data_IF_089993515970
#
_entry.id   IF_089993515970
#
_cell.length_a   1.000
_cell.length_b   1.000
_cell.length_c   1.000
_cell.angle_alpha   90.00
_cell.angle_beta   90.00
_cell.angle_gamma   90.00
#
_symmetry.space_group_name_H-M   'P 1'
#
loop_
_entity.id
_entity.type
_entity.pdbx_description
1 polymer ?
#
# COMPACT_ATOMS: atom_id res chain seq x y z
N UNK A 1 14.01 23.40 -9.60
CA UNK A 1 13.74 22.49 -9.72
C UNK A 1 12.99 22.16 -11.12
N UNK A 2 12.97 23.20 -12.39
CA UNK A 2 12.44 22.77 -13.56
C UNK A 2 11.02 21.89 -13.92
N UNK A 3 10.67 22.38 -12.94
CA UNK A 3 9.43 21.58 -13.04
C UNK A 3 8.07 22.54 -13.18
N UNK A 4 7.13 21.89 -14.86
CA UNK A 4 6.02 22.90 -15.05
C UNK A 4 4.87 22.20 -14.71
N UNK A 5 3.99 23.35 -14.24
CA UNK A 5 2.54 22.71 -13.76
C UNK A 5 2.12 22.71 -15.10
N UNK A 6 1.23 21.37 -15.08
CA UNK A 6 0.04 20.64 -15.97
C UNK A 6 -1.13 20.29 -15.39
N UNK A 7 -2.04 21.41 -15.78
CA UNK A 7 -3.26 21.55 -15.31
C UNK A 7 -4.14 20.08 -16.10
N UNK A 8 -5.22 19.20 -15.50
CA UNK A 8 -6.33 18.21 -15.38
C UNK A 8 -7.54 19.11 -15.89
N UNK A 9 -8.13 18.88 -16.95
CA UNK A 9 -9.37 19.64 -17.46
C UNK A 9 -10.49 19.02 -15.86
N UNK A 10 -11.51 19.87 -15.33
CA UNK A 10 -12.41 19.56 -14.72
C UNK A 10 -13.25 18.43 -15.12
N UNK A 11 -13.43 17.39 -14.19
CA UNK A 11 -14.40 16.07 -14.71
C UNK A 11 -13.61 15.03 -15.66
N UNK A 12 -12.53 15.38 -15.97
CA UNK A 12 -11.74 14.79 -17.18
C UNK A 12 -10.85 13.65 -16.28
N UNK A 13 -11.57 12.39 -15.92
CA UNK A 13 -10.59 11.18 -14.81
C UNK A 13 -9.49 11.19 -15.43
N UNK A 14 -9.60 10.44 -16.99
CA UNK A 14 -8.89 9.91 -18.01
C UNK A 14 -7.66 10.85 -18.10
N UNK A 15 -7.60 11.92 -18.07
CA UNK A 15 -6.13 12.66 -17.90
C UNK A 15 -5.27 12.37 -16.98
N UNK A 16 -5.44 11.61 -15.80
CA UNK A 16 -4.87 11.35 -14.62
C UNK A 16 -5.07 9.75 -14.00
N UNK A 17 -5.06 8.85 -15.19
CA UNK A 17 -5.72 7.84 -14.94
C UNK A 17 -4.71 7.17 -13.36
N UNK A 18 -3.67 6.97 -13.77
CA UNK A 18 -2.87 6.68 -12.80
C UNK A 18 -3.31 7.14 -11.21
N UNK A 19 -3.69 8.54 -10.82
CA UNK A 19 -4.02 8.51 -9.88
C UNK A 19 -5.21 8.20 -9.57
N UNK A 20 -6.04 8.43 -10.25
CA UNK A 20 -7.55 7.69 -10.01
C UNK A 20 -7.43 6.28 -9.43
N UNK A 21 -6.64 5.42 -10.23
CA UNK A 21 -5.99 4.18 -9.79
C UNK A 21 -5.74 3.86 -8.27
N UNK A 22 -4.69 5.14 -7.99
CA UNK A 22 -4.32 4.93 -6.19
C UNK A 22 -5.48 5.20 -5.56
N UNK A 23 -6.30 6.67 -6.16
CA UNK A 23 -7.38 6.86 -5.06
C UNK A 23 -8.09 5.17 -4.77
N UNK A 24 -8.80 4.88 -6.22
CA UNK A 24 -9.64 3.33 -5.77
C UNK A 24 -9.09 2.26 -5.62
N UNK A 25 -7.57 2.05 -5.36
CA UNK A 25 -7.06 1.35 -4.54
C UNK A 25 -7.13 1.37 -2.97
N UNK A 26 -6.89 2.85 -2.64
CA UNK A 26 -6.77 3.17 -1.44
C UNK A 26 -8.21 3.10 -0.76
N UNK A 27 -9.38 3.60 -1.21
CA UNK A 27 -10.63 3.51 -1.16
C UNK A 27 -11.21 1.91 -0.81
N UNK A 28 -10.96 1.32 -2.13
CA UNK A 28 -11.59 -0.80 -1.48
C UNK A 28 -10.30 -1.26 -0.88
N UNK A 29 -9.10 -1.12 -0.51
CA UNK A 29 -8.42 -1.59 0.09
C UNK A 29 -8.06 -1.04 1.98
N UNK A 30 -8.52 -0.41 2.08
CA UNK A 30 -8.47 1.10 3.19
C UNK A 30 -9.60 1.76 3.80
N UNK A 31 -9.95 2.57 2.77
CA UNK A 31 -10.93 3.93 3.38
C UNK A 31 -12.43 3.04 3.42
N UNK A 32 -12.56 2.52 2.87
CA UNK A 32 -13.96 1.78 2.75
C UNK A 32 -14.28 0.88 3.75
N UNK A 33 -13.07 0.69 4.51
CA UNK A 33 -13.61 -0.95 5.75
C UNK A 33 -13.21 -0.17 7.48
N UNK A 34 -12.91 1.39 7.07
CA UNK A 34 -12.54 1.83 8.33
C UNK A 34 -13.36 3.29 8.61
N UNK A 35 -13.51 3.59 9.80
CA UNK A 35 -14.55 4.93 10.13
C UNK A 35 -12.84 6.11 10.39
N UNK A 36 -13.20 6.55 9.75
CA UNK A 36 -11.72 8.07 9.61
C UNK A 36 -12.25 8.96 10.96
N UNK A 37 -11.68 9.10 12.15
CA UNK A 37 -12.44 9.73 13.29
C UNK A 37 -11.45 11.09 12.94
N UNK A 38 -10.29 11.69 12.23
CA UNK A 38 -9.96 12.66 12.02
C UNK A 38 -9.11 12.89 11.12
N UNK A 39 -8.42 13.89 10.18
CA UNK A 39 -7.61 13.98 9.91
C UNK A 39 -5.97 13.15 10.37
N UNK A 40 -5.40 13.90 11.53
CA UNK A 40 -4.31 13.19 12.04
C UNK A 40 -4.70 11.73 12.12
N UNK A 41 -5.66 11.01 12.14
CA UNK A 41 -6.07 9.68 12.12
C UNK A 41 -5.92 8.90 10.39
N UNK A 42 -6.36 9.86 9.61
CA UNK A 42 -6.32 9.77 8.07
C UNK A 42 -4.78 9.21 7.84
N UNK A 43 -3.73 10.22 8.09
CA UNK A 43 -2.36 10.54 7.91
C UNK A 43 -1.83 9.10 8.24
N UNK A 44 -2.31 8.98 9.76
CA UNK A 44 -1.34 7.47 10.15
C UNK A 44 -1.40 6.34 9.67
N UNK A 45 -3.30 6.46 9.20
CA UNK A 45 -3.95 5.00 8.49
C UNK A 45 -2.99 4.70 7.55
N UNK A 46 -2.74 5.88 6.26
CA UNK A 46 -2.02 5.78 5.00
C UNK A 46 -0.42 5.71 5.49
N UNK A 47 0.10 6.49 6.27
CA UNK A 47 1.68 5.83 6.16
C UNK A 47 1.68 4.44 6.71
N UNK A 48 0.94 3.83 7.77
CA UNK A 48 1.40 2.54 8.18
C UNK A 48 1.09 1.74 7.03
N UNK A 49 -0.44 2.22 6.45
CA UNK A 49 -0.64 1.31 5.00
C UNK A 49 0.07 1.25 3.54
N UNK A 50 0.92 2.20 3.67
CA UNK A 50 1.74 2.80 2.52
C UNK A 50 3.16 2.00 3.16
N UNK A 51 3.49 2.33 4.23
CA UNK A 51 4.86 2.55 4.52
C UNK A 51 4.82 0.68 5.09
N UNK A 52 4.12 0.04 5.92
CA UNK A 52 3.83 -1.48 6.28
C UNK A 52 3.87 -2.12 5.17
N UNK A 53 2.65 -1.93 4.31
CA UNK A 53 1.64 -2.96 3.10
C UNK A 53 1.74 -2.93 1.83
N UNK A 54 1.54 -1.71 1.07
CA UNK A 54 1.44 -1.07 -0.40
C UNK A 54 2.83 -1.69 -0.75
N UNK A 55 4.05 -1.30 -0.67
CA UNK A 55 5.18 -1.01 -1.19
C UNK A 55 5.96 -2.43 -0.74
N UNK A 56 6.16 -2.93 0.80
CA UNK A 56 6.89 -3.91 0.79
C UNK A 56 6.04 -5.38 1.03
N UNK A 57 4.60 -5.38 0.43
CA UNK A 57 3.93 -6.55 0.75
C UNK A 57 3.18 -6.91 -0.72
N UNK A 58 2.47 -5.62 -0.83
CA UNK A 58 1.25 -6.00 -1.70
C UNK A 58 1.55 -6.32 -2.94
N UNK A 59 1.64 -7.39 -4.17
CA UNK A 59 1.87 -7.72 -5.47
C UNK A 59 0.94 -6.84 -6.11
N UNK A 60 1.97 -6.83 -6.92
CA UNK A 60 1.89 -5.78 -8.31
C UNK A 60 1.89 -6.62 -9.69
N UNK A 61 0.57 -7.20 -10.42
CA UNK A 61 0.99 -7.72 -12.14
C UNK A 61 2.06 -7.22 -12.64
N UNK A 62 1.85 -5.99 -12.39
CA UNK A 62 3.28 -5.10 -13.76
C UNK A 62 4.60 -5.22 -13.30
N UNK A 63 4.94 -6.10 -11.77
CA UNK A 63 5.89 -6.66 -11.53
C UNK A 63 6.13 -7.55 -11.05
N UNK A 64 5.08 -8.59 -11.82
CA UNK A 64 5.62 -9.99 -12.19
C UNK A 64 4.82 -10.51 -10.49
N UNK A 65 4.26 -10.00 -10.14
CA UNK A 65 3.45 -10.52 -8.70
C UNK A 65 4.09 -9.99 -7.56
N UNK A 66 5.57 -9.60 -7.61
CA UNK A 66 6.56 -8.58 -6.68
C UNK A 66 5.66 -7.49 -6.46
N UNK A 67 6.32 -7.07 -5.21
CA UNK A 67 6.28 -5.53 -4.21
C UNK A 67 6.89 -4.88 -4.67
N UNK A 68 6.55 -3.23 -4.74
CA UNK A 68 6.94 -1.79 -5.71
C UNK A 68 8.70 -1.87 -4.59
N UNK A 69 8.37 -1.94 -3.04
CA UNK A 69 9.75 -2.01 -2.33
C UNK A 69 10.61 -3.38 -2.30
N UNK A 70 10.80 -4.02 -2.98
CA UNK A 70 11.50 -5.65 -3.01
C UNK A 70 12.08 -5.62 -2.00
N UNK A 71 12.11 -7.00 -1.56
CA UNK A 71 12.33 -8.16 -0.48
C UNK A 71 13.50 -8.89 -0.75
N UNK A 72 13.71 -9.72 -0.03
CA UNK A 72 14.66 -10.92 -0.34
C UNK A 72 13.46 -12.10 0.31
N UNK A 73 13.94 -13.12 -0.61
CA UNK A 73 13.61 -14.07 -0.42
C UNK A 73 13.50 -15.02 0.35
N UNK A 74 12.40 -15.03 1.61
CA UNK A 74 12.41 -15.64 3.06
C UNK A 74 12.33 -17.34 2.97
N UNK A 75 13.54 -17.99 3.11
CA UNK A 75 13.88 -19.56 2.90
C UNK A 75 13.42 -20.14 4.07
N UNK A 76 13.02 -21.46 3.68
CA UNK A 76 12.18 -22.40 4.99
C UNK A 76 13.76 -22.71 6.14
N UNK A 77 14.30 -22.64 5.84
CA UNK A 77 15.54 -22.14 7.15
C UNK A 77 15.85 -20.98 8.00
N UNK A 78 14.79 -20.08 7.72
CA UNK A 78 14.74 -18.65 8.96
C UNK A 78 13.84 -18.85 9.46
N UNK A 79 13.59 -20.07 9.91
CA UNK A 79 12.16 -20.31 10.65
C UNK A 79 10.91 -20.08 10.11
N UNK A 80 10.18 -19.92 11.36
CA UNK A 80 8.67 -20.26 11.49
C UNK A 80 7.80 -19.12 10.54
N UNK A 81 6.85 -19.74 9.91
CA UNK A 81 6.09 -18.19 9.46
C UNK A 81 5.40 -17.62 10.03
N UNK A 82 5.67 -16.37 11.03
CA UNK A 82 4.71 -15.66 11.38
C UNK A 82 3.83 -14.38 10.78
N UNK A 83 2.77 -14.20 11.29
CA UNK A 83 1.56 -12.94 11.02
C UNK A 83 2.10 -12.21 11.76
N UNK A 84 2.16 -10.48 10.96
CA UNK A 84 2.45 -9.58 11.56
C UNK A 84 1.14 -8.95 10.99
N UNK A 85 0.27 -7.89 11.81
CA UNK A 85 -0.91 -7.65 11.85
C UNK A 85 -0.88 -6.19 11.11
N UNK A 86 -0.93 -5.45 10.39
CA UNK A 86 -1.05 -4.35 10.01
C UNK A 86 -2.79 -3.12 9.38
N UNK A 87 -2.11 -2.09 10.03
CA UNK A 87 -3.39 -1.22 9.92
C UNK A 87 -4.45 -2.07 10.65
N UNK A 88 -3.88 -2.44 12.13
CA UNK A 88 -5.20 -3.09 12.88
C UNK A 88 -5.81 -4.75 12.61
N UNK A 89 -5.41 -5.28 11.79
CA UNK A 89 -5.22 -6.50 11.00
C UNK A 89 -6.42 -6.33 10.11
N UNK A 90 -6.53 -5.38 9.57
CA UNK A 90 -7.00 -5.25 8.30
C UNK A 90 -6.45 -6.13 7.16
N UNK A 91 -4.66 -5.73 7.14
CA UNK A 91 -4.03 -6.53 6.63
C UNK A 91 -2.75 -7.08 7.34
N UNK A 92 -2.13 -8.09 6.36
CA UNK A 92 -1.17 -8.84 7.30
C UNK A 92 0.38 -9.16 6.37
N UNK A 93 0.92 -8.71 6.85
CA UNK A 93 2.50 -9.71 6.22
C UNK A 93 2.95 -10.81 6.81
N UNK A 94 3.28 -11.72 6.11
CA UNK A 94 4.33 -12.72 6.35
C UNK A 94 5.42 -13.12 6.53
N UNK A 95 6.37 -13.16 7.67
CA UNK A 95 7.52 -13.43 7.36
C UNK A 95 8.07 -14.57 8.19
N UNK A 96 8.97 -15.17 7.78
CA UNK A 96 10.07 -15.90 8.77
C UNK A 96 10.67 -15.21 9.95
N UNK A 97 10.74 -16.28 10.98
CA UNK A 97 11.58 -15.77 12.13
C UNK A 97 12.44 -17.16 12.70
N UNK A 98 13.25 -16.88 13.08
CA UNK A 98 14.30 -18.23 13.93
C UNK A 98 13.36 -17.76 15.81
N UNK A 99 12.89 -18.92 15.79
CA UNK A 99 12.17 -19.39 17.43
C UNK A 99 13.67 -18.49 18.31
#
# INVERSE_FOLDING_TARGET
>A
MGIHEVFSAPRSPWQSPYVERVIGTLRRELLDHLIVVSQQHLRRLLRRYLDDYYHPCRTHLSLGKDSPARREVERPEMGNVIELPVVGGLHHRYTRRAA
#
